data_IF_694149866263
#
_entry.id   IF_694149866263
#
_cell.length_a   1.000
_cell.length_b   1.000
_cell.length_c   1.000
_cell.angle_alpha   90.00
_cell.angle_beta   90.00
_cell.angle_gamma   90.00
#
_symmetry.space_group_name_H-M   'P 1'
#
loop_
_entity.id
_entity.type
_entity.pdbx_description
1 polymer ?
#
# COMPACT_ATOMS: atom_id res chain seq x y z
N UNK A 1 21.32 0.87 23.49
CA UNK A 1 22.11 2.40 23.97
C UNK A 1 20.88 3.33 23.05
N UNK A 2 20.65 4.80 23.49
CA UNK A 2 19.85 5.64 23.33
C UNK A 2 20.16 6.15 22.12
N UNK A 3 19.60 6.47 21.23
CA UNK A 3 20.37 7.23 19.92
C UNK A 3 19.48 8.73 19.45
N UNK A 4 19.92 9.47 18.94
CA UNK A 4 18.72 10.75 18.62
C UNK A 4 17.89 10.59 17.40
N UNK A 5 17.27 11.11 17.56
CA UNK A 5 16.03 11.18 16.51
C UNK A 5 16.88 11.70 15.48
N UNK A 6 16.13 11.78 14.00
CA UNK A 6 16.62 12.22 12.80
C UNK A 6 15.55 12.47 12.31
N UNK A 7 15.72 14.30 11.84
CA UNK A 7 15.28 14.96 10.68
C UNK A 7 15.98 14.80 9.63
N UNK A 8 15.58 14.96 8.20
CA UNK A 8 15.66 15.26 6.79
C UNK A 8 15.27 16.77 6.71
N UNK A 9 15.85 17.58 5.99
CA UNK A 9 15.14 18.54 5.07
C UNK A 9 15.24 18.57 3.80
N UNK A 10 14.51 18.07 2.44
CA UNK A 10 14.47 18.47 1.77
C UNK A 10 14.59 19.48 0.89
N UNK A 11 16.61 19.23 -0.12
CA UNK A 11 16.62 20.94 -0.58
C UNK A 11 16.65 21.00 -2.18
N UNK A 12 15.54 20.27 -2.56
CA UNK A 12 14.87 20.42 -4.03
C UNK A 12 15.37 20.52 -4.83
N UNK A 13 16.72 19.35 -4.45
CA UNK A 13 17.37 19.03 -6.18
C UNK A 13 17.82 17.16 -5.79
N UNK A 14 16.87 16.70 -5.24
CA UNK A 14 16.78 15.29 -4.47
C UNK A 14 17.69 14.80 -3.60
N UNK A 15 18.19 15.66 -2.94
CA UNK A 15 19.27 15.15 -2.02
C UNK A 15 18.48 15.80 -0.59
N UNK A 16 18.50 15.21 0.62
CA UNK A 16 18.27 15.72 1.61
C UNK A 16 19.00 16.51 2.97
N UNK A 17 19.60 16.75 3.67
CA UNK A 17 19.99 17.50 4.62
C UNK A 17 19.74 17.00 6.14
N UNK A 18 20.63 16.46 7.07
CA UNK A 18 20.31 16.04 7.91
C UNK A 18 20.10 17.84 8.79
N UNK A 19 18.88 17.87 9.44
CA UNK A 19 18.91 19.39 10.28
C UNK A 19 18.56 19.19 12.11
N UNK A 20 18.59 17.53 12.64
CA UNK A 20 18.26 17.27 13.70
C UNK A 20 19.07 18.14 14.65
N UNK A 21 19.74 18.32 14.56
CA UNK A 21 20.16 19.54 15.59
C UNK A 21 20.16 20.94 15.58
N UNK A 22 19.99 21.20 14.07
CA UNK A 22 19.95 23.07 13.80
C UNK A 22 17.92 23.17 14.25
N UNK A 23 17.74 22.07 14.42
CA UNK A 23 15.72 22.09 14.80
C UNK A 23 15.51 21.62 16.21
N UNK A 24 16.28 21.07 16.89
CA UNK A 24 16.67 20.58 18.08
C UNK A 24 15.69 19.70 18.75
N UNK A 25 15.87 18.49 17.44
CA UNK A 25 15.70 17.24 17.81
C UNK A 25 16.46 15.76 17.91
N UNK A 26 17.52 16.30 18.45
CA UNK A 26 18.72 15.62 18.23
C UNK A 26 19.14 14.92 19.92
N UNK A 27 17.52 14.94 20.31
CA UNK A 27 17.79 14.06 21.95
C UNK A 27 18.13 12.42 21.92
N UNK A 28 18.59 12.39 22.53
CA UNK A 28 19.01 10.49 22.61
C UNK A 28 17.77 10.16 23.56
N UNK A 29 17.26 8.91 23.57
CA UNK A 29 16.14 8.63 24.14
C UNK A 29 15.53 6.60 23.59
N UNK A 30 15.11 6.45 23.79
CA UNK A 30 14.61 5.19 23.03
C UNK A 30 13.08 5.47 22.56
N UNK A 31 13.00 6.34 21.82
CA UNK A 31 11.91 6.91 21.15
C UNK A 31 11.15 5.69 20.00
N UNK A 32 9.90 5.63 20.31
CA UNK A 32 9.33 4.42 19.47
C UNK A 32 8.30 4.68 18.75
N UNK A 33 6.58 5.09 19.44
CA UNK A 33 5.76 6.21 18.46
C UNK A 33 5.70 7.23 18.41
N UNK A 34 5.39 7.99 17.30
CA UNK A 34 5.60 9.19 17.17
C UNK A 34 3.90 9.88 16.88
N UNK A 35 3.34 11.30 16.72
CA UNK A 35 1.97 11.89 16.19
C UNK A 35 2.76 13.51 16.17
N UNK A 36 2.01 14.06 15.65
CA UNK A 36 1.88 15.72 15.44
C UNK A 36 0.57 16.07 15.79
N UNK A 37 0.37 17.01 16.41
CA UNK A 37 -0.86 18.19 16.39
C UNK A 37 -0.74 19.90 16.82
N UNK A 38 -1.59 20.01 16.58
CA UNK A 38 -1.98 21.42 17.20
C UNK A 38 -1.97 21.81 17.82
N UNK A 39 -1.24 21.82 19.27
CA UNK A 39 -1.42 21.79 20.64
C UNK A 39 -2.03 23.71 21.41
N UNK A 40 -1.45 24.51 20.28
CA UNK A 40 -1.66 25.37 21.16
C UNK A 40 -2.79 26.44 19.85
N UNK A 41 -2.90 25.87 19.12
CA UNK A 41 -4.07 26.48 17.71
C UNK A 41 -3.27 27.95 17.35
N UNK A 42 -1.85 27.75 17.17
CA UNK A 42 -1.03 28.43 16.30
C UNK A 42 -1.37 28.45 15.07
N UNK A 43 -1.64 27.32 14.17
CA UNK A 43 -1.41 26.97 13.13
C UNK A 43 -0.21 25.82 12.47
N UNK A 44 0.62 25.69 13.55
CA UNK A 44 1.91 25.02 13.13
C UNK A 44 1.60 23.58 13.77
N UNK A 45 2.58 22.75 13.59
CA UNK A 45 2.28 21.59 14.29
C UNK A 45 3.35 21.21 15.20
N UNK A 46 2.84 20.85 16.12
CA UNK A 46 4.23 20.05 17.24
C UNK A 46 4.12 18.74 17.20
N UNK A 47 5.35 18.43 17.68
CA UNK A 47 5.67 16.51 17.44
C UNK A 47 5.51 16.43 18.55
N UNK A 48 5.10 15.28 19.23
CA UNK A 48 4.80 14.40 20.56
C UNK A 48 5.44 13.06 20.16
N UNK A 49 6.38 12.80 20.92
CA UNK A 49 7.08 11.60 20.93
C UNK A 49 6.99 10.77 22.14
N UNK A 50 6.75 9.20 21.62
CA UNK A 50 6.38 8.35 23.18
C UNK A 50 7.83 7.60 23.33
N UNK A 51 8.25 7.57 24.53
CA UNK A 51 9.91 6.63 24.58
C UNK A 51 9.22 6.01 25.48
N UNK A 52 10.01 4.59 25.08
CA UNK A 52 10.34 2.98 26.35
C UNK A 52 11.19 3.74 27.54
N UNK A 53 10.39 3.58 28.97
CA UNK A 53 10.77 3.63 29.63
C UNK A 53 11.46 5.17 30.66
N UNK A 54 10.66 6.12 29.21
CA UNK A 54 10.93 7.53 29.55
C UNK A 54 10.12 8.37 29.45
N UNK A 55 9.68 9.25 30.03
CA UNK A 55 8.64 10.10 29.80
C UNK A 55 8.87 10.71 28.23
N UNK A 56 6.98 10.78 27.71
CA UNK A 56 7.33 11.73 25.94
C UNK A 56 7.70 12.76 26.35
N UNK A 57 8.06 13.35 24.84
CA UNK A 57 8.55 14.47 24.61
C UNK A 57 7.29 14.86 23.66
N UNK A 58 7.53 16.42 23.99
CA UNK A 58 6.96 17.54 23.38
C UNK A 58 7.57 18.36 22.87
N UNK A 59 7.84 18.66 21.77
CA UNK A 59 8.84 19.55 20.77
C UNK A 59 8.02 20.15 20.34
N UNK A 60 8.00 21.80 20.82
CA UNK A 60 7.09 22.98 20.37
C UNK A 60 7.83 23.58 19.15
N UNK A 61 6.38 23.53 18.00
CA UNK A 61 7.29 24.18 17.15
C UNK A 61 7.03 25.83 17.38
N UNK A 62 8.30 26.88 16.49
CA UNK A 62 8.51 27.89 16.73
C UNK A 62 8.29 28.62 15.51
N UNK A 63 7.43 28.02 14.82
CA UNK A 63 7.31 28.42 13.18
C UNK A 63 6.95 29.44 13.00
N UNK A 64 6.70 31.01 12.19
CA UNK A 64 5.84 32.03 12.17
C UNK A 64 5.45 31.90 10.60
N UNK A 65 5.57 31.00 9.88
CA UNK A 65 5.25 31.01 8.44
C UNK A 65 3.87 31.24 8.43
N UNK A 66 3.36 31.15 7.14
CA UNK A 66 1.93 30.97 6.93
C UNK A 66 1.38 29.57 6.93
N UNK A 67 0.61 29.14 6.77
CA UNK A 67 -0.49 28.29 6.86
C UNK A 67 -1.94 28.15 6.47
N UNK A 68 -2.13 26.90 6.02
CA UNK A 68 -3.94 26.73 5.56
C UNK A 68 -4.12 25.16 6.12
N UNK A 69 -5.19 25.00 6.80
CA UNK A 69 -5.64 24.23 7.76
C UNK A 69 -7.00 23.50 6.93
N UNK A 70 -6.88 22.53 6.47
CA UNK A 70 -8.37 21.80 5.46
C UNK A 70 -8.91 20.80 6.38
N UNK A 71 -10.33 20.63 6.17
CA UNK A 71 -11.49 19.74 6.84
C UNK A 71 -12.12 19.42 6.07
N UNK A 72 -12.42 18.09 5.95
CA UNK A 72 -13.06 17.24 5.27
C UNK A 72 -14.22 16.34 5.74
N UNK A 73 -15.18 17.20 5.45
CA UNK A 73 -16.39 16.51 5.96
C UNK A 73 -16.97 15.13 4.67
N UNK A 74 -16.88 14.15 4.78
CA UNK A 74 -17.34 13.04 3.78
C UNK A 74 -18.78 12.63 4.11
N UNK A 75 -18.74 11.44 3.25
CA UNK A 75 -20.29 11.15 3.78
C UNK A 75 -20.80 10.19 4.78
N UNK A 76 -21.88 8.98 4.92
CA UNK A 76 -22.11 8.22 6.37
C UNK A 76 -21.25 7.55 6.65
N UNK A 77 -20.70 6.95 5.23
CA UNK A 77 -19.70 5.71 5.25
C UNK A 77 -18.20 6.11 5.47
N UNK A 78 -17.97 7.32 5.19
CA UNK A 78 -16.45 7.63 5.29
C UNK A 78 -16.66 9.05 5.60
N UNK A 79 -16.74 9.10 6.92
CA UNK A 79 -17.45 10.91 7.58
C UNK A 79 -16.36 11.70 7.86
N UNK A 80 -15.02 11.14 7.53
CA UNK A 80 -13.31 12.48 7.67
C UNK A 80 -13.58 12.54 5.98
N UNK A 81 -13.52 12.01 5.11
CA UNK A 81 -13.02 11.85 3.60
C UNK A 81 -11.81 10.76 3.51
N UNK A 82 -11.65 10.07 4.60
CA UNK A 82 -10.49 9.17 4.32
C UNK A 82 -9.98 8.82 2.72
N UNK A 83 -8.38 9.24 2.68
CA UNK A 83 -8.47 8.38 1.23
C UNK A 83 -8.21 9.78 0.32
N UNK A 84 -8.87 10.60 0.58
CA UNK A 84 -8.90 11.93 -0.08
C UNK A 84 -7.85 12.51 -0.64
N UNK A 85 -7.69 13.01 -1.72
CA UNK A 85 -6.44 14.17 -2.14
C UNK A 85 -6.69 15.21 -1.79
N UNK A 86 -5.97 16.47 -1.35
CA UNK A 86 -5.95 17.45 -1.32
C UNK A 86 -4.71 17.87 -1.85
N UNK A 87 -5.07 18.98 -2.94
CA UNK A 87 -4.22 20.14 -3.86
C UNK A 87 -4.15 21.24 -3.36
N UNK A 88 -2.88 22.13 -3.05
CA UNK A 88 -2.96 23.28 -2.90
C UNK A 88 -1.73 23.62 -3.89
N UNK A 89 -2.20 25.21 -4.11
CA UNK A 89 -1.76 25.93 -5.29
C UNK A 89 -1.40 27.14 -4.70
N UNK A 90 -0.33 27.46 -4.32
CA UNK A 90 0.31 28.88 -4.00
C UNK A 90 0.97 29.90 -5.58
N UNK A 91 1.40 31.02 -5.33
CA UNK A 91 2.03 31.52 -6.58
C UNK A 91 3.43 30.98 -6.91
N UNK A 92 4.29 30.12 -6.03
CA UNK A 92 5.11 29.33 -5.57
C UNK A 92 5.33 28.20 -5.85
N UNK A 93 4.27 27.45 -5.37
CA UNK A 93 4.28 26.32 -5.06
C UNK A 93 2.75 24.88 -5.48
N UNK A 94 3.03 24.16 -5.76
CA UNK A 94 2.02 23.17 -5.61
C UNK A 94 2.08 21.94 -4.71
N UNK A 95 1.62 21.72 -3.72
CA UNK A 95 1.64 20.63 -2.46
C UNK A 95 -0.17 19.55 -2.68
N UNK A 96 0.27 18.51 -2.39
CA UNK A 96 -0.30 17.08 -2.27
C UNK A 96 -0.19 16.72 -1.02
N UNK A 97 -1.27 16.84 -0.85
CA UNK A 97 -1.25 15.30 0.61
C UNK A 97 -2.30 14.49 0.40
N UNK A 98 -2.81 13.13 1.06
CA UNK A 98 -4.16 12.34 1.22
C UNK A 98 -3.87 12.26 2.59
N UNK A 99 -5.17 12.39 2.90
CA UNK A 99 -6.18 12.04 4.20
C UNK A 99 -5.96 10.87 4.52
N UNK A 100 -4.55 10.73 5.28
CA UNK A 100 -4.91 9.37 6.47
C UNK A 100 -4.28 9.74 7.57
N UNK A 101 -5.09 8.95 8.97
CA UNK A 101 -5.05 8.99 10.08
C UNK A 101 -3.48 8.04 10.68
N UNK A 102 -3.38 7.12 9.88
CA UNK A 102 -2.24 6.33 10.61
C UNK A 102 -0.78 6.77 9.80
N UNK A 103 -0.29 7.62 11.27
CA UNK A 103 1.21 7.82 11.26
C UNK A 103 2.28 7.19 11.77
N UNK A 104 3.30 6.53 11.52
CA UNK A 104 4.24 6.04 12.48
C UNK A 104 4.00 4.72 13.05
N UNK A 105 4.42 4.35 13.93
CA UNK A 105 4.40 3.05 14.57
C UNK A 105 3.51 3.32 15.66
N UNK A 106 2.53 2.61 15.51
CA UNK A 106 1.52 2.54 16.41
C UNK A 106 0.87 4.30 16.74
N UNK A 107 0.68 4.70 15.77
CA UNK A 107 0.39 6.31 16.06
C UNK A 107 -0.31 6.82 15.14
N UNK A 108 -1.67 7.46 15.50
CA UNK A 108 -2.63 8.38 14.24
C UNK A 108 -2.17 9.92 14.78
N UNK A 109 -2.78 10.52 13.80
CA UNK A 109 -3.04 11.98 13.98
C UNK A 109 -4.55 12.17 13.55
N UNK A 110 -4.60 13.87 13.91
CA UNK A 110 -6.15 14.24 13.75
C UNK A 110 -6.62 14.31 11.90
N UNK A 111 -8.11 14.04 12.00
CA UNK A 111 -8.43 13.88 10.89
C UNK A 111 -8.49 15.38 9.85
N UNK A 112 -7.79 15.61 9.91
CA UNK A 112 -7.53 17.25 9.16
C UNK A 112 -6.13 17.03 8.49
N UNK A 113 -5.75 18.35 6.90
CA UNK A 113 -4.79 18.35 6.58
C UNK A 113 -4.25 19.86 6.95
N UNK A 114 -2.99 20.03 7.09
CA UNK A 114 -2.02 21.15 7.59
C UNK A 114 -1.14 21.43 6.78
N UNK A 115 -1.23 22.18 5.55
CA UNK A 115 -0.17 22.78 4.70
C UNK A 115 0.44 23.90 5.11
N UNK A 116 1.88 23.67 5.22
CA UNK A 116 2.55 25.11 5.63
C UNK A 116 2.80 26.01 3.81
N UNK A 117 2.35 27.23 3.58
CA UNK A 117 2.12 27.85 3.09
C UNK A 117 3.58 28.84 3.06
N UNK A 118 4.61 29.02 3.75
CA UNK A 118 5.92 29.39 4.19
C UNK A 118 5.64 30.97 3.76
N UNK A 119 6.09 31.67 2.91
CA UNK A 119 6.17 33.37 3.24
C UNK A 119 4.94 33.43 1.81
N UNK A 120 4.48 32.84 1.23
CA UNK A 120 3.16 32.99 0.13
C UNK A 120 2.41 33.80 0.80
N UNK A 121 1.90 34.49 0.01
CA UNK A 121 0.43 35.61 0.67
C UNK A 121 -0.56 35.39 0.19
N UNK A 122 -1.36 34.63 -1.12
CA UNK A 122 -1.67 33.82 -1.60
C UNK A 122 -2.05 32.56 -2.05
N UNK A 123 -3.44 32.01 -1.96
CA UNK A 123 -3.55 30.38 -1.93
C UNK A 123 -4.45 30.60 -3.22
N UNK A 124 -3.84 30.38 -4.36
CA UNK A 124 -5.11 30.76 -5.35
C UNK A 124 -5.91 29.64 -5.65
N UNK A 125 -5.64 28.40 -5.32
CA UNK A 125 -6.78 26.71 -5.59
C UNK A 125 -6.57 26.39 -4.12
N UNK A 126 -7.27 25.56 -3.42
CA UNK A 126 -7.39 24.44 -2.95
C UNK A 126 -8.49 23.27 -4.03
N UNK A 127 -7.97 22.44 -4.16
CA UNK A 127 -8.58 21.13 -5.20
C UNK A 127 -8.75 19.54 -3.78
N UNK A 128 -10.13 19.24 -3.56
CA UNK A 128 -10.15 17.94 -3.17
C UNK A 128 -10.57 17.25 -4.34
N UNK A 129 -9.85 16.22 -4.51
CA UNK A 129 -10.22 14.75 -5.37
C UNK A 129 -10.68 13.67 -4.27
N UNK A 130 -12.09 13.52 -3.99
CA UNK A 130 -12.41 12.50 -2.61
C UNK A 130 -12.20 11.03 -3.31
N UNK A 131 -12.24 10.18 -2.14
CA UNK A 131 -12.10 8.56 -2.49
C UNK A 131 -12.69 7.91 -3.54
N UNK A 132 -14.11 8.64 -3.79
CA UNK A 132 -15.25 8.06 -5.16
C UNK A 132 -15.00 8.80 -6.49
N UNK A 133 -13.80 9.18 -6.65
CA UNK A 133 -13.18 10.42 -7.69
C UNK A 133 -14.16 11.46 -8.09
N UNK A 134 -14.83 11.78 -6.81
CA UNK A 134 -15.44 13.41 -7.04
C UNK A 134 -14.09 14.22 -6.92
N UNK A 135 -14.48 15.59 -7.17
CA UNK A 135 -14.13 17.05 -7.06
C UNK A 135 -14.57 18.22 -6.85
N UNK A 136 -13.95 18.62 -6.05
CA UNK A 136 -14.38 20.12 -5.83
C UNK A 136 -12.80 21.06 -5.55
N UNK A 137 -13.70 22.23 -5.88
CA UNK A 137 -12.50 23.60 -5.81
C UNK A 137 -12.85 24.89 -5.30
N UNK A 138 -12.03 24.98 -4.18
CA UNK A 138 -12.03 26.95 -3.90
C UNK A 138 -10.98 27.60 -4.34
N UNK A 139 -11.00 29.02 -4.73
CA UNK A 139 -10.41 29.61 -5.49
C UNK A 139 -10.26 31.02 -4.30
N UNK A 140 -8.68 31.54 -4.17
CA UNK A 140 -8.64 32.95 -3.95
C UNK A 140 -8.78 32.54 -2.20
N UNK A 141 -8.16 31.60 -1.58
CA UNK A 141 -8.04 31.56 -0.20
C UNK A 141 -7.13 32.08 0.80
N UNK A 142 -7.71 32.61 1.66
CA UNK A 142 -7.01 33.07 2.55
C UNK A 142 -5.74 32.71 3.26
N UNK A 143 -4.52 33.23 3.52
CA UNK A 143 -3.44 32.36 4.11
C UNK A 143 -4.34 32.29 6.06
N UNK A 144 -3.43 31.30 6.81
CA UNK A 144 -3.86 31.72 7.93
C UNK A 144 -5.34 31.42 8.56
N UNK A 145 -6.26 30.21 7.76
CA UNK A 145 -7.07 30.51 7.93
C UNK A 145 -7.76 28.51 7.84
N UNK A 146 -8.53 27.85 8.41
CA UNK A 146 -9.36 26.47 8.17
C UNK A 146 -10.28 26.85 7.18
N UNK A 147 -10.60 26.20 5.71
CA UNK A 147 -11.41 25.70 5.21
C UNK A 147 -11.94 24.68 5.69
N UNK A 148 -12.87 24.42 5.20
CA UNK A 148 -14.24 23.09 5.36
C UNK A 148 -14.77 22.81 3.99
N UNK A 149 -14.46 21.32 3.71
CA UNK A 149 -15.08 20.74 2.06
C UNK A 149 -15.68 19.49 2.32
N UNK A 150 -17.43 19.96 1.76
CA UNK A 150 -18.35 18.54 2.09
C UNK A 150 -18.32 18.25 0.45
N UNK A 151 -18.61 16.85 0.78
CA UNK A 151 -18.54 16.26 -0.59
C UNK A 151 -19.48 16.22 -1.18
N UNK A 152 -21.08 16.50 0.09
CA UNK A 152 -22.19 16.75 -0.85
C UNK A 152 -22.34 17.85 -1.96
N UNK A 153 -21.03 19.04 -1.94
CA UNK A 153 -20.82 20.08 -2.58
C UNK A 153 -20.36 19.50 -4.07
N UNK A 154 -19.74 18.35 -3.86
CA UNK A 154 -18.81 17.86 -4.85
C UNK A 154 -19.32 17.05 -6.11
N UNK A 155 -18.64 17.50 -7.75
CA UNK A 155 -18.91 17.45 -9.04
C UNK A 155 -17.85 16.37 -9.32
N UNK A 156 -19.05 15.72 -10.58
CA UNK A 156 -18.35 14.34 -10.73
C UNK A 156 -16.84 14.71 -11.69
N UNK A 157 -16.01 13.76 -11.25
CA UNK A 157 -14.49 14.44 -12.28
C UNK A 157 -15.13 13.54 -13.16
N UNK A 158 -15.35 14.48 -14.42
CA UNK A 158 -14.79 13.44 -15.64
C UNK A 158 -13.87 13.13 -16.34
N UNK A 159 -12.57 14.16 -15.90
CA UNK A 159 -11.14 13.93 -16.33
C UNK A 159 -10.70 12.61 -15.90
N UNK A 160 -11.51 11.78 -15.17
CA UNK A 160 -11.30 10.65 -14.78
C UNK A 160 -12.15 9.52 -15.62
N UNK A 161 -13.00 10.18 -16.42
CA UNK A 161 -13.31 8.71 -18.02
C UNK A 161 -12.00 8.46 -18.26
N UNK A 162 -12.16 7.28 -17.67
CA UNK A 162 -10.92 6.56 -18.97
C UNK A 162 -10.41 7.02 -19.68
N UNK A 163 -9.11 7.86 -20.05
CA UNK A 163 -8.18 7.34 -20.80
C UNK A 163 -8.15 5.63 -21.19
N UNK A 164 -8.99 5.10 -22.29
CA UNK A 164 -8.50 4.05 -22.66
C UNK A 164 -7.44 3.48 -22.72
N UNK A 165 -7.04 4.03 -21.18
CA UNK A 165 -5.55 3.00 -21.47
C UNK A 165 -5.09 1.75 -22.10
N UNK A 166 -4.46 2.08 -23.49
CA UNK A 166 -4.07 0.24 -23.55
C UNK A 166 -3.92 -0.77 -22.80
N UNK A 167 -4.65 -1.27 -21.99
CA UNK A 167 -4.00 -1.94 -20.88
C UNK A 167 -3.44 -3.27 -22.00
N UNK A 168 -1.99 -2.85 -21.09
CA UNK A 168 -1.30 -4.30 -20.75
C UNK A 168 -1.47 -5.31 -21.12
N UNK A 169 -2.35 -5.66 -19.79
CA UNK A 169 -3.47 -7.24 -20.01
C UNK A 169 -4.85 -6.89 -19.74
N UNK A 170 -5.02 -8.05 -20.21
CA UNK A 170 -6.54 -8.27 -20.45
C UNK A 170 -6.84 -9.35 -19.19
N UNK A 171 -8.24 -9.93 -18.62
CA UNK A 171 -8.14 -10.84 -17.78
C UNK A 171 -9.00 -12.17 -19.11
N UNK A 172 -8.65 -13.13 -19.52
CA UNK A 172 -8.90 -13.96 -20.40
C UNK A 172 -9.10 -15.22 -19.83
N UNK A 173 -10.54 -15.65 -19.69
CA UNK A 173 -10.43 -17.07 -18.98
C UNK A 173 -10.04 -18.28 -19.98
N UNK A 174 -8.94 -18.77 -19.80
CA UNK A 174 -8.52 -19.74 -21.00
C UNK A 174 -8.10 -20.99 -20.07
N UNK A 175 -8.79 -21.10 -18.66
CA UNK A 175 -8.78 -22.39 -18.10
C UNK A 175 -9.87 -21.95 -17.31
N UNK A 176 -10.61 -23.06 -16.43
CA UNK A 176 -11.75 -23.18 -15.48
C UNK A 176 -10.65 -24.06 -14.50
N UNK A 177 -9.81 -23.36 -13.65
CA UNK A 177 -9.12 -24.27 -12.42
C UNK A 177 -9.68 -23.24 -11.50
N UNK A 178 -10.31 -24.50 -9.92
CA UNK A 178 -10.59 -23.78 -9.18
C UNK A 178 -9.57 -24.50 -7.88
N UNK A 179 -8.80 -23.94 -7.40
CA UNK A 179 -8.05 -24.83 -6.35
C UNK A 179 -9.06 -24.84 -4.89
N UNK A 180 -8.92 -25.74 -4.29
CA UNK A 180 -9.93 -26.02 -3.13
C UNK A 180 -9.65 -26.29 -1.99
N UNK A 181 -8.74 -25.30 -0.73
CA UNK A 181 -8.20 -25.26 0.15
C UNK A 181 -8.85 -26.29 0.97
N UNK A 182 -8.01 -26.67 1.79
CA UNK A 182 -8.75 -28.18 2.99
C UNK A 182 -8.96 -27.07 4.38
N UNK A 183 -10.11 -27.62 5.16
CA UNK A 183 -10.20 -26.73 6.13
C UNK A 183 -9.51 -27.33 7.38
N UNK A 184 -8.22 -26.49 7.91
CA UNK A 184 -7.49 -26.49 9.01
C UNK A 184 -7.02 -25.35 9.61
N UNK A 185 -7.26 -25.61 10.82
CA UNK A 185 -7.03 -24.73 12.06
C UNK A 185 -5.30 -24.95 12.39
N UNK A 186 -4.51 -23.84 12.20
CA UNK A 186 -3.17 -24.27 12.79
C UNK A 186 -2.95 -24.18 14.37
N UNK A 187 -3.96 -23.04 14.92
CA UNK A 187 -3.73 -22.56 15.78
C UNK A 187 -4.04 -23.57 17.17
N UNK A 188 -5.04 -24.54 16.47
CA UNK A 188 -5.38 -25.56 18.31
C UNK A 188 -4.42 -26.26 18.07
N UNK A 189 -3.14 -26.47 17.46
CA UNK A 189 -1.88 -26.90 17.94
C UNK A 189 -0.87 -26.15 18.50
N UNK A 190 -0.92 -24.97 17.61
CA UNK A 190 0.30 -24.01 17.34
C UNK A 190 -0.56 -22.78 17.57
N UNK A 191 -0.37 -22.40 18.66
CA UNK A 191 -1.72 -21.41 19.52
C UNK A 191 -0.39 -20.02 19.54
N UNK A 192 0.80 -20.18 18.85
CA UNK A 192 1.79 -19.15 19.04
C UNK A 192 1.92 -18.82 17.63
N UNK A 193 1.58 -19.42 16.63
CA UNK A 193 1.73 -18.98 15.05
C UNK A 193 1.52 -17.70 15.11
N UNK A 194 2.38 -16.67 13.95
CA UNK A 194 2.15 -15.14 14.03
C UNK A 194 0.89 -15.45 12.54
N UNK A 195 0.72 -16.51 11.88
CA UNK A 195 -0.04 -16.79 10.49
C UNK A 195 -0.21 -18.02 11.13
N UNK A 196 -1.55 -18.69 10.06
CA UNK A 196 -1.53 -20.13 9.47
C UNK A 196 -0.66 -20.23 8.46
N UNK A 197 -0.14 -21.54 8.41
CA UNK A 197 1.17 -22.02 7.21
C UNK A 197 0.43 -23.11 6.84
N UNK A 198 -1.10 -23.81 6.80
CA UNK A 198 -1.46 -24.71 6.20
C UNK A 198 -2.27 -24.59 4.80
N UNK A 199 -2.73 -22.79 4.67
CA UNK A 199 -3.36 -22.58 4.19
C UNK A 199 -3.02 -21.58 2.77
N UNK A 200 -1.60 -21.97 2.70
CA UNK A 200 -0.82 -20.28 1.84
C UNK A 200 -1.04 -20.81 0.26
N UNK A 201 -1.92 -21.53 -0.44
CA UNK A 201 -2.24 -22.00 -1.72
C UNK A 201 -1.37 -22.96 -1.93
N UNK A 202 -1.49 -23.28 -3.71
CA UNK A 202 -0.90 -24.11 -4.38
C UNK A 202 0.36 -23.41 -5.13
N UNK A 203 1.57 -23.92 -5.31
CA UNK A 203 2.55 -23.64 -6.26
C UNK A 203 2.56 -23.58 -7.94
N UNK A 204 2.77 -22.66 -8.58
CA UNK A 204 2.49 -22.86 -10.08
C UNK A 204 3.75 -22.66 -10.80
N UNK A 205 4.22 -23.62 -11.76
CA UNK A 205 5.38 -23.85 -12.23
C UNK A 205 5.10 -23.59 -14.03
N UNK A 206 5.62 -23.18 -14.45
CA UNK A 206 5.70 -23.31 -16.32
C UNK A 206 7.20 -23.81 -16.70
N UNK A 207 6.60 -24.07 -18.28
CA UNK A 207 8.06 -25.12 -18.97
C UNK A 207 7.19 -25.55 -19.86
N UNK A 208 7.84 -26.10 -21.15
CA UNK A 208 7.63 -27.21 -22.19
C UNK A 208 7.49 -28.36 -21.05
N UNK A 209 6.30 -28.87 -20.88
CA UNK A 209 6.28 -30.08 -20.38
C UNK A 209 6.16 -31.45 -21.59
N UNK A 210 5.88 -30.96 -22.72
CA UNK A 210 5.50 -32.30 -23.85
C UNK A 210 6.45 -31.94 -25.15
N UNK A 211 7.69 -30.97 -25.08
CA UNK A 211 8.60 -30.84 -26.03
C UNK A 211 8.28 -30.26 -27.51
N UNK A 212 6.87 -29.47 -27.41
CA UNK A 212 6.51 -28.69 -28.52
C UNK A 212 7.00 -27.44 -28.54
N UNK A 213 7.54 -27.18 -27.53
CA UNK A 213 8.48 -25.84 -28.01
C UNK A 213 6.81 -24.11 -27.09
N UNK A 214 5.76 -24.92 -26.52
CA UNK A 214 4.85 -23.64 -26.34
C UNK A 214 4.83 -24.15 -24.80
N UNK A 215 4.77 -22.91 -23.96
CA UNK A 215 4.41 -22.85 -22.89
C UNK A 215 3.44 -23.46 -22.10
N UNK A 216 3.78 -24.66 -21.44
CA UNK A 216 2.55 -24.95 -20.22
C UNK A 216 2.89 -24.42 -19.29
N UNK A 217 1.57 -25.30 -18.32
CA UNK A 217 1.60 -24.67 -16.44
C UNK A 217 1.60 -25.57 -15.97
N UNK A 218 1.61 -25.90 -14.48
CA UNK A 218 1.18 -26.80 -13.49
C UNK A 218 0.62 -26.11 -12.29
N UNK A 219 -0.36 -26.03 -11.49
CA UNK A 219 -0.81 -25.81 -10.49
C UNK A 219 -1.07 -26.90 -9.43
N UNK A 220 -0.60 -26.71 -8.06
CA UNK A 220 -0.11 -27.30 -7.42
C UNK A 220 -1.95 -28.14 -6.37
N UNK A 221 -1.63 -28.87 -5.98
CA UNK A 221 -3.21 -29.45 -5.60
C UNK A 221 -2.92 -29.23 -4.12
N UNK A 222 -4.22 -29.18 -3.03
CA UNK A 222 -4.46 -29.57 -1.68
C UNK A 222 -4.38 -31.29 -1.23
N UNK A 223 -4.14 -30.77 0.05
CA UNK A 223 -4.16 -32.11 0.34
C UNK A 223 -5.57 -33.30 0.03
N UNK A 224 -5.07 -34.53 -0.97
CA UNK A 224 -6.27 -35.36 -1.21
C UNK A 224 -6.83 -35.17 -2.52
N UNK A 225 -5.83 -33.75 -3.33
CA UNK A 225 -6.52 -33.33 -4.63
C UNK A 225 -4.75 -33.44 -5.44
N UNK A 226 -5.20 -33.88 -6.88
CA UNK A 226 -4.13 -34.09 -7.55
C UNK A 226 -3.66 -32.77 -8.25
N UNK A 227 -1.95 -32.91 -8.16
CA UNK A 227 -1.57 -31.38 -9.09
C UNK A 227 -2.21 -31.68 -10.97
N UNK A 228 -2.54 -30.22 -10.98
CA UNK A 228 -3.16 -30.07 -12.13
C UNK A 228 -2.60 -29.93 -13.23
N UNK A 229 -2.29 -30.03 -14.70
CA UNK A 229 -1.71 -29.90 -15.98
C UNK A 229 -2.48 -29.64 -16.96
N UNK A 230 -1.96 -28.03 -17.48
CA UNK A 230 -2.22 -27.52 -18.49
C UNK A 230 -1.24 -27.30 -19.43
N UNK A 231 -1.12 -28.43 -20.71
CA UNK A 231 -0.87 -28.52 -22.09
C UNK A 231 -1.31 -26.77 -22.63
N UNK A 232 -0.19 -26.47 -23.39
CA UNK A 232 -0.83 -25.31 -24.27
C UNK A 232 -1.20 -26.21 -25.94
N UNK A 233 -1.75 -25.69 -26.65
CA UNK A 233 -2.18 -26.14 -28.15
C UNK A 233 -1.68 -24.75 -29.19
N UNK A 234 -1.44 -25.20 -30.31
CA UNK A 234 -0.98 -24.05 -31.22
C UNK A 234 -1.88 -23.20 -31.47
N UNK A 235 -3.32 -22.87 -30.79
CA UNK A 235 -4.26 -21.80 -31.26
C UNK A 235 -4.08 -21.16 -30.00
N UNK A 236 -3.47 -21.17 -28.63
CA UNK A 236 -2.86 -20.41 -27.45
C UNK A 236 -4.12 -20.56 -26.22
N UNK A 237 -5.20 -22.03 -26.48
CA UNK A 237 -5.67 -22.81 -25.78
C UNK A 237 -5.49 -23.73 -24.78
N UNK A 238 -5.69 -24.03 -23.72
CA UNK A 238 -5.23 -25.00 -22.83
C UNK A 238 -6.12 -26.35 -22.90
N UNK A 239 -5.29 -27.46 -22.16
CA UNK A 239 -6.44 -28.44 -22.17
C UNK A 239 -5.59 -29.45 -20.78
N UNK A 240 -6.64 -29.86 -19.94
CA UNK A 240 -6.17 -30.52 -18.67
C UNK A 240 -5.67 -31.96 -19.38
N UNK A 241 -4.48 -32.09 -18.82
CA UNK A 241 -3.76 -33.59 -19.24
C UNK A 241 -3.38 -34.20 -17.69
N UNK A 242 -4.05 -35.22 -17.27
CA UNK A 242 -3.88 -35.92 -16.09
C UNK A 242 -3.00 -36.88 -16.19
N UNK A 243 -1.66 -37.41 -15.28
CA UNK A 243 -0.78 -37.69 -15.33
C UNK A 243 -1.27 -39.31 -14.24
N UNK A 244 -0.58 -40.31 -14.35
CA UNK A 244 -1.10 -41.37 -13.04
C UNK A 244 -0.26 -40.84 -11.85
N UNK A 245 0.96 -40.47 -11.94
CA UNK A 245 2.04 -40.09 -10.89
C UNK A 245 1.15 -39.05 -9.38
N UNK A 246 0.01 -38.11 -10.52
CA UNK A 246 -0.12 -36.62 -9.39
C UNK A 246 -1.42 -37.26 -9.18
N UNK A 247 -2.00 -38.18 -9.00
CA UNK A 247 -2.96 -39.33 -8.52
C UNK A 247 -2.97 -39.90 -7.14
N UNK A 248 -1.35 -40.64 -7.49
CA UNK A 248 -0.65 -41.37 -6.03
C UNK A 248 0.13 -40.00 -5.32
N UNK A 249 0.63 -38.92 -5.35
CA UNK A 249 1.35 -38.21 -4.73
C UNK A 249 -0.01 -36.91 -4.37
N UNK A 250 -0.91 -37.16 -4.75
CA UNK A 250 -2.22 -36.50 -4.38
C UNK A 250 -2.43 -35.98 -2.54
N UNK A 251 -2.24 -37.21 -2.21
CA UNK A 251 -2.02 -37.69 -0.43
C UNK A 251 -1.27 -36.42 0.06
N UNK A 252 -0.57 -35.56 -0.73
CA UNK A 252 0.33 -34.50 -0.41
C UNK A 252 -0.41 -33.14 -0.57
N UNK A 253 0.71 -32.07 0.07
CA UNK A 253 -0.28 -30.42 -0.16
C UNK A 253 1.25 -30.31 -1.50
N UNK A 254 0.91 -29.75 -2.14
CA UNK A 254 1.78 -28.84 -3.52
C UNK A 254 2.00 -27.49 -3.05
N UNK A 255 3.03 -27.08 -1.92
CA UNK A 255 3.52 -25.92 -1.83
C UNK A 255 4.39 -24.92 -2.68
N UNK A 256 5.44 -25.75 -3.43
CA UNK A 256 5.67 -24.85 -4.28
C UNK A 256 6.47 -26.17 -5.36
N UNK A 257 6.68 -25.08 -6.71
CA UNK A 257 7.05 -26.35 -7.67
C UNK A 257 8.21 -25.56 -8.21
N UNK A 258 9.14 -26.58 -9.11
CA UNK A 258 9.63 -25.98 -10.05
C UNK A 258 9.94 -27.12 -11.47
N UNK A 259 10.02 -26.53 -12.69
CA UNK A 259 10.11 -27.29 -13.69
C UNK A 259 11.42 -26.83 -14.69
N UNK A 260 12.30 -28.12 -14.36
CA UNK A 260 13.56 -27.82 -15.26
C UNK A 260 14.29 -29.56 -15.83
N UNK A 261 14.75 -29.52 -17.00
CA UNK A 261 15.45 -30.41 -17.33
C UNK A 261 17.15 -31.16 -16.05
N UNK A 262 16.66 -31.45 -14.81
CA UNK A 262 18.05 -31.62 -13.82
C UNK A 262 18.86 -32.62 -14.23
N UNK A 263 19.13 -33.72 -14.63
CA UNK A 263 19.28 -34.57 -15.52
C UNK A 263 20.28 -34.63 -16.75
N UNK A 264 19.47 -33.58 -17.60
CA UNK A 264 20.10 -33.36 -18.86
C UNK A 264 20.25 -34.11 -20.12
N UNK A 265 18.76 -34.74 -19.60
CA UNK A 265 18.37 -35.75 -20.68
C UNK A 265 17.61 -35.40 -22.17
N UNK A 266 17.34 -33.98 -21.75
CA UNK A 266 16.43 -33.27 -22.87
C UNK A 266 14.96 -33.68 -22.42
N UNK A 267 14.70 -33.33 -21.41
CA UNK A 267 12.79 -33.58 -21.06
C UNK A 267 12.57 -32.82 -19.98
N UNK A 268 11.54 -31.82 -19.77
CA UNK A 268 11.45 -31.17 -18.33
C UNK A 268 10.82 -32.48 -16.95
N UNK A 269 11.84 -32.28 -15.98
CA UNK A 269 11.32 -32.73 -14.42
C UNK A 269 10.86 -32.07 -13.91
N UNK A 270 10.34 -32.46 -13.04
CA UNK A 270 9.17 -31.85 -11.71
C UNK A 270 9.62 -32.12 -10.62
N UNK A 271 10.27 -31.04 -10.00
CA UNK A 271 10.40 -31.15 -8.68
C UNK A 271 9.22 -30.08 -7.41
N UNK A 272 8.49 -31.38 -6.41
CA UNK A 272 7.69 -30.60 -5.80
C UNK A 272 8.17 -30.54 -4.45
N UNK A 273 8.07 -29.26 -3.87
CA UNK A 273 7.72 -29.13 -2.22
C UNK A 273 6.59 -29.29 -1.15
N UNK A 274 6.22 -30.69 -0.47
CA UNK A 274 5.27 -30.72 -0.12
C UNK A 274 5.04 -31.35 1.33
#
# INVERSE_FOLDING_TARGET
EAISNFAFKNNKDLTFSDVSVDWGLDDKNFSNGATYADLDNDGDLEIIVNNIDQEAQIYKNNSTNNYLRVNLKGDKENTFGIDSRVYVETENTTQMQELTMTRGFQSSVSPYLNFGIGDDEIIKSVKVVWSNGNSQELNNIKINATVEFDISNSESNTELESNESNLYFENVEVVKHKHNENEHNDYIKEVLLPHENSRLGPGIAIGDINGDKLEDFIVGGAKDQPTAFYIQKSDGSFYNKSFSFSKEHAKYEDMDMILEDFDNDGNVDIALAT
#
